data_IF_763247295141
#
_entry.id   IF_763247295141
#
_cell.length_a   1.000
_cell.length_b   1.000
_cell.length_c   1.000
_cell.angle_alpha   90.00
_cell.angle_beta   90.00
_cell.angle_gamma   90.00
#
_symmetry.space_group_name_H-M   'P 1'
#
loop_
_entity.id
_entity.type
_entity.pdbx_description
1 polymer ?
#
# COMPACT_ATOMS: atom_id res chain seq x y z
N UNK A 1 9.83 2.41 16.71
CA UNK A 1 10.93 3.45 16.96
C UNK A 1 11.77 3.78 17.70
N UNK A 2 11.65 3.54 19.13
CA UNK A 2 12.12 3.84 20.31
C UNK A 2 13.49 3.24 21.09
N UNK A 3 13.73 1.69 20.15
CA UNK A 3 14.51 0.87 20.60
C UNK A 3 15.92 1.24 20.00
N UNK A 4 15.85 1.56 18.93
CA UNK A 4 17.10 2.36 18.16
C UNK A 4 18.01 3.14 18.52
N UNK A 5 17.13 4.30 19.39
CA UNK A 5 18.10 5.22 20.24
C UNK A 5 18.81 4.75 21.44
N UNK A 6 18.12 3.51 22.21
CA UNK A 6 19.25 3.03 23.33
C UNK A 6 20.35 2.13 22.65
N UNK A 7 20.42 1.93 21.61
CA UNK A 7 21.19 0.87 21.36
C UNK A 7 22.65 1.88 20.77
N UNK A 8 22.12 2.87 20.13
CA UNK A 8 23.27 3.89 19.83
C UNK A 8 23.64 4.48 21.08
N UNK A 9 22.67 5.10 22.03
CA UNK A 9 23.44 5.31 23.21
C UNK A 9 24.40 4.55 23.96
N UNK A 10 24.02 3.12 23.92
CA UNK A 10 25.18 2.31 24.14
C UNK A 10 26.69 1.75 23.61
N UNK A 11 26.52 1.93 22.39
CA UNK A 11 27.41 1.72 21.12
C UNK A 11 28.46 3.13 21.89
N UNK A 12 28.03 4.09 21.75
CA UNK A 12 28.67 5.71 22.00
C UNK A 12 29.14 5.32 23.27
N UNK A 13 28.56 5.35 23.85
CA UNK A 13 29.20 5.48 25.41
C UNK A 13 29.90 3.49 25.71
N UNK A 14 30.11 2.86 24.98
CA UNK A 14 31.07 1.39 25.19
C UNK A 14 32.44 2.04 24.25
N UNK A 15 32.27 2.51 23.42
CA UNK A 15 33.53 3.57 22.28
C UNK A 15 33.97 4.30 23.70
N UNK A 16 33.24 5.07 24.11
CA UNK A 16 33.96 6.22 25.19
C UNK A 16 34.79 5.16 26.36
N UNK A 17 34.12 4.17 26.56
CA UNK A 17 34.71 3.80 27.67
C UNK A 17 35.82 3.34 27.70
N UNK A 18 36.03 2.67 26.30
CA UNK A 18 37.14 1.94 26.14
C UNK A 18 38.03 2.71 25.65
N UNK A 19 38.10 3.98 24.78
CA UNK A 19 38.88 5.05 24.71
C UNK A 19 39.10 5.54 26.09
N UNK A 20 38.67 5.63 27.05
CA UNK A 20 38.96 6.52 28.26
C UNK A 20 39.95 5.28 29.12
N UNK A 21 39.42 3.92 29.71
CA UNK A 21 40.47 2.89 29.69
C UNK A 21 42.05 3.35 29.22
N UNK A 22 41.68 3.51 27.89
CA UNK A 22 43.41 3.23 26.95
C UNK A 22 43.97 4.45 27.58
N UNK A 23 43.72 5.64 27.97
CA UNK A 23 44.09 6.88 28.26
C UNK A 23 44.60 6.69 29.10
N UNK A 24 43.79 6.38 30.46
CA UNK A 24 43.94 6.09 31.59
C UNK A 24 45.56 4.81 32.06
N UNK A 25 45.39 3.90 31.28
CA UNK A 25 46.58 3.13 31.42
C UNK A 25 47.93 2.99 30.69
N UNK A 26 47.61 4.19 29.58
CA UNK A 26 49.04 5.12 28.96
C UNK A 26 48.74 6.24 29.93
N UNK A 27 48.47 6.68 30.23
CA UNK A 27 48.58 8.20 31.52
C UNK A 27 49.26 7.45 32.95
N UNK A 28 49.05 6.72 33.29
CA UNK A 28 49.54 5.69 34.39
C UNK A 28 50.62 5.57 34.14
N UNK A 29 50.74 4.29 33.12
CA UNK A 29 52.12 4.09 32.66
C UNK A 29 53.40 5.20 32.13
N UNK A 30 52.72 6.22 31.20
CA UNK A 30 54.11 7.78 31.77
C UNK A 30 54.32 7.93 33.14
N UNK A 31 53.54 8.56 33.68
CA UNK A 31 53.39 8.36 35.01
C UNK A 31 54.82 7.82 36.15
N UNK A 32 54.22 6.66 36.00
CA UNK A 32 54.72 5.32 36.66
C UNK A 32 56.53 5.94 35.93
N UNK A 33 56.75 5.65 34.90
CA UNK A 33 58.12 5.41 34.06
C UNK A 33 58.99 7.05 34.84
N UNK A 34 58.20 7.85 34.59
CA UNK A 34 59.00 9.13 34.97
C UNK A 34 58.83 9.47 36.54
N UNK A 35 58.49 8.49 37.80
CA UNK A 35 58.81 7.86 39.00
C UNK A 35 60.59 7.75 38.73
N UNK A 36 61.19 8.29 39.18
CA UNK A 36 62.59 7.74 39.86
C UNK A 36 62.69 8.35 41.13
N UNK A 37 62.05 7.56 42.25
CA UNK A 37 62.55 7.61 43.56
C UNK A 37 62.41 6.09 44.27
N UNK A 38 63.35 6.47 45.08
CA UNK A 38 64.23 4.69 46.47
C UNK A 38 63.20 3.46 46.03
N UNK A 39 64.18 2.69 46.38
CA UNK A 39 63.87 1.32 46.18
C UNK A 39 62.58 1.05 47.46
N UNK A 40 62.29 1.60 47.88
CA UNK A 40 61.35 0.71 49.23
C UNK A 40 59.70 0.66 48.62
N UNK A 41 59.61 1.25 47.64
CA UNK A 41 57.95 0.92 47.07
C UNK A 41 57.93 0.61 45.74
N UNK A 42 56.73 -0.85 46.55
CA UNK A 42 56.43 -2.10 45.52
C UNK A 42 55.37 -1.49 44.34
N UNK A 43 54.70 -0.58 44.46
CA UNK A 43 54.04 0.25 44.20
C UNK A 43 54.12 0.80 42.88
N UNK A 44 55.18 1.43 42.81
CA UNK A 44 56.23 2.50 41.88
C UNK A 44 56.94 1.88 40.80
N UNK A 45 56.96 0.73 40.59
CA UNK A 45 58.09 0.00 39.82
C UNK A 45 58.05 0.17 38.81
N UNK A 46 59.10 0.47 37.69
CA UNK A 46 59.58 0.00 35.91
C UNK A 46 58.86 -1.24 35.93
N UNK A 47 59.27 -1.80 36.08
CA UNK A 47 58.27 -3.15 35.65
C UNK A 47 56.87 -2.92 35.96
N UNK A 48 55.54 -2.54 37.07
CA UNK A 48 54.51 -2.21 36.99
C UNK A 48 53.81 -1.20 35.48
N UNK A 49 55.20 -0.21 35.27
CA UNK A 49 55.02 1.04 34.09
C UNK A 49 55.06 -0.08 32.94
N UNK A 50 55.85 -1.10 32.84
CA UNK A 50 55.88 -1.55 31.44
C UNK A 50 54.75 -2.97 31.19
N UNK A 51 54.45 -3.56 32.73
CA UNK A 51 52.85 -4.27 32.18
C UNK A 51 52.30 -3.42 31.84
N UNK A 52 51.64 -2.58 32.47
CA UNK A 52 50.72 -1.21 32.21
C UNK A 52 50.48 -0.83 30.72
N UNK A 53 51.59 -0.79 30.22
CA UNK A 53 51.94 -0.55 28.68
C UNK A 53 51.84 -1.53 27.74
N UNK A 54 51.91 -2.65 28.24
CA UNK A 54 52.18 -4.29 27.75
C UNK A 54 50.40 -4.27 27.86
N UNK A 55 49.31 -3.97 28.41
CA UNK A 55 48.16 -3.96 28.88
C UNK A 55 47.32 -3.37 27.65
N UNK A 56 47.67 -1.78 27.49
CA UNK A 56 47.42 -0.82 27.11
C UNK A 56 47.65 -1.09 24.93
N UNK A 57 49.00 -1.72 24.83
CA UNK A 57 49.30 -1.98 23.45
C UNK A 57 48.44 -2.98 23.27
N UNK A 58 48.08 -4.17 23.71
CA UNK A 58 46.97 -4.85 23.90
C UNK A 58 45.48 -4.54 23.93
N UNK A 59 44.82 -3.55 24.49
CA UNK A 59 43.83 -3.13 24.10
C UNK A 59 43.44 -2.42 22.92
N UNK A 60 44.92 -1.67 22.42
CA UNK A 60 44.68 -0.86 21.13
C UNK A 60 44.72 -1.53 19.99
N UNK A 61 45.54 -2.47 19.98
CA UNK A 61 45.59 -3.65 19.20
C UNK A 61 44.15 -4.76 18.87
N UNK A 62 43.42 -4.94 19.80
CA UNK A 62 41.96 -5.06 19.71
C UNK A 62 40.90 -4.35 19.12
N UNK A 63 41.11 -2.65 19.69
CA UNK A 63 40.21 -1.83 19.43
C UNK A 63 40.63 -2.07 17.41
N UNK A 64 41.83 -1.69 17.43
CA UNK A 64 42.32 -1.54 15.95
C UNK A 64 41.93 -2.37 14.88
N UNK A 65 42.03 -4.03 15.73
CA UNK A 65 41.06 -4.92 14.78
C UNK A 65 39.84 -4.82 14.11
N UNK A 66 39.19 -4.36 15.85
CA UNK A 66 37.77 -3.94 15.18
C UNK A 66 37.40 -3.14 14.25
N UNK A 67 38.13 -2.15 14.33
CA UNK A 67 37.79 -0.90 13.53
C UNK A 67 37.96 -1.19 12.09
N UNK A 68 39.35 -2.01 11.57
CA UNK A 68 39.25 -2.07 10.74
C UNK A 68 38.32 -3.77 9.94
N UNK A 69 37.90 -4.10 10.54
CA UNK A 69 36.91 -5.18 10.58
C UNK A 69 35.49 -4.83 9.85
N UNK A 70 34.68 -3.69 11.25
CA UNK A 70 33.94 -2.90 11.09
C UNK A 70 33.72 -1.64 9.78
N UNK A 71 35.55 -1.88 9.47
CA UNK A 71 34.87 -0.41 8.15
C UNK A 71 35.57 -1.26 7.10
N UNK A 72 35.68 -2.38 6.76
CA UNK A 72 35.97 -3.36 5.61
C UNK A 72 34.64 -3.59 4.87
N UNK A 73 33.78 -3.95 6.12
CA UNK A 73 32.52 -4.29 5.76
C UNK A 73 31.42 -3.41 5.33
N UNK A 74 31.93 -1.44 6.12
CA UNK A 74 31.04 -0.88 5.69
C UNK A 74 31.73 -0.02 4.30
N UNK A 75 33.09 -0.06 3.86
CA UNK A 75 33.55 -0.18 2.43
C UNK A 75 33.20 -0.87 1.63
N UNK A 76 32.96 -2.42 1.82
CA UNK A 76 32.44 -3.64 0.97
C UNK A 76 30.98 -3.00 0.35
N UNK A 77 30.10 -3.02 1.30
CA UNK A 77 28.97 -2.37 1.50
C UNK A 77 28.58 -1.17 0.59
N UNK A 78 29.68 -0.18 0.83
CA UNK A 78 29.20 1.06 0.66
C UNK A 78 29.33 1.25 -0.74
N UNK A 79 30.68 0.99 -1.25
CA UNK A 79 31.07 0.41 -2.64
C UNK A 79 30.45 -0.44 -3.62
N UNK A 80 29.85 -1.39 -3.39
CA UNK A 80 28.63 -1.86 -4.40
C UNK A 80 27.85 -1.32 -4.51
N UNK A 81 27.15 -0.83 -3.27
CA UNK A 81 25.98 0.04 -3.08
C UNK A 81 25.80 1.10 -4.00
N UNK A 82 27.44 2.28 -4.08
CA UNK A 82 27.19 2.97 -4.86
C UNK A 82 27.26 3.05 -5.91
N UNK A 83 28.35 1.84 -6.64
CA UNK A 83 28.50 1.60 -7.73
C UNK A 83 27.36 1.06 -8.95
N UNK A 84 26.22 0.18 -7.93
CA UNK A 84 25.20 -0.62 -8.36
C UNK A 84 24.53 0.49 -8.61
N UNK A 85 23.68 0.98 -7.42
CA UNK A 85 22.75 1.95 -7.11
C UNK A 85 22.82 3.63 -7.65
N UNK A 86 23.66 3.83 -7.20
CA UNK A 86 23.88 5.47 -7.06
C UNK A 86 24.34 6.41 -8.21
N UNK A 87 26.01 6.15 -8.75
CA UNK A 87 26.72 5.65 -9.51
C UNK A 87 25.62 6.27 -10.98
N UNK A 88 24.61 5.80 -11.35
CA UNK A 88 24.17 5.86 -12.20
C UNK A 88 23.24 7.28 -12.37
N UNK A 89 22.31 7.17 -11.12
CA UNK A 89 21.73 8.62 -10.67
C UNK A 89 22.52 10.29 -10.66
N UNK A 90 23.67 10.22 -10.38
CA UNK A 90 24.17 11.55 -10.05
C UNK A 90 24.54 12.09 -11.31
N UNK A 91 24.51 11.53 -12.14
CA UNK A 91 25.04 12.70 -13.55
C UNK A 91 23.71 11.91 -14.57
N UNK A 92 23.37 13.11 -14.72
CA UNK A 92 22.65 13.24 -16.47
C UNK A 92 23.08 12.97 -17.54
N UNK A 93 24.17 13.78 -17.67
CA UNK A 93 24.72 13.62 -18.58
C UNK A 93 25.77 12.51 -19.11
N UNK A 94 25.92 11.62 -17.80
CA UNK A 94 26.78 10.41 -18.12
C UNK A 94 25.35 9.52 -18.68
N UNK A 95 24.41 9.54 -18.86
CA UNK A 95 23.14 9.08 -18.77
C UNK A 95 23.37 8.56 -20.74
N UNK A 96 23.66 9.89 -21.19
CA UNK A 96 23.68 10.15 -22.39
C UNK A 96 24.83 9.38 -22.91
N UNK A 97 26.08 9.10 -22.05
CA UNK A 97 27.37 8.57 -22.55
C UNK A 97 27.20 6.70 -22.09
N UNK A 98 26.78 6.43 -21.52
CA UNK A 98 25.81 5.40 -20.85
C UNK A 98 25.12 4.41 -22.14
N UNK A 99 24.30 5.60 -22.43
CA UNK A 99 22.93 4.94 -23.84
C UNK A 99 23.98 4.71 -24.52
N UNK A 100 25.05 5.27 -25.11
CA UNK A 100 26.03 5.06 -26.51
C UNK A 100 26.78 3.95 -26.22
N UNK A 101 27.32 3.34 -24.62
CA UNK A 101 27.88 2.08 -24.50
C UNK A 101 26.85 1.18 -24.36
N UNK A 102 26.12 0.97 -23.75
CA UNK A 102 24.94 -0.18 -23.65
C UNK A 102 24.51 -0.88 -24.78
N UNK A 103 24.80 0.04 -26.03
CA UNK A 103 24.42 -0.98 -27.18
C UNK A 103 25.42 -2.37 -27.47
N UNK A 104 26.23 -2.11 -26.72
CA UNK A 104 27.62 -3.10 -26.96
C UNK A 104 27.02 -4.43 -26.65
N UNK A 105 25.98 -4.30 -25.18
CA UNK A 105 25.59 -5.49 -24.39
C UNK A 105 24.30 -5.75 -25.32
N UNK A 106 24.52 -6.59 -26.27
CA UNK A 106 23.55 -7.51 -26.79
C UNK A 106 23.14 -8.61 -26.56
N UNK A 107 23.04 -9.18 -25.55
CA UNK A 107 22.89 -10.86 -24.52
C UNK A 107 22.58 -11.00 -26.27
N UNK A 108 23.36 -11.94 -26.71
CA UNK A 108 22.41 -12.63 -28.30
C UNK A 108 21.75 -13.94 -27.55
N UNK A 109 20.31 -13.81 -27.53
CA UNK A 109 19.39 -14.74 -26.91
C UNK A 109 19.17 -15.26 -28.21
N UNK A 110 19.63 -16.28 -28.75
CA UNK A 110 19.78 -17.43 -29.75
C UNK A 110 19.90 -18.90 -28.59
N UNK A 111 18.46 -18.75 -28.53
CA UNK A 111 17.92 -19.96 -28.02
C UNK A 111 16.75 -20.36 -27.78
N UNK A 112 15.89 -21.12 -29.26
CA UNK A 112 14.92 -22.35 -28.85
C UNK A 112 13.63 -21.71 -28.26
N UNK A 113 12.78 -21.46 -29.33
CA UNK A 113 11.24 -22.06 -29.26
C UNK A 113 10.72 -23.10 -28.35
N UNK A 114 9.46 -23.24 -27.92
CA UNK A 114 8.43 -23.84 -27.42
C UNK A 114 8.36 -23.83 -25.65
N UNK A 115 7.53 -22.87 -24.81
CA UNK A 115 7.22 -23.41 -23.82
C UNK A 115 6.14 -22.79 -23.49
N UNK A 116 5.02 -22.57 -23.31
CA UNK A 116 3.67 -21.97 -22.74
C UNK A 116 3.90 -22.93 -21.04
N UNK A 117 4.53 -21.92 -20.79
CA UNK A 117 3.89 -21.84 -18.99
C UNK A 117 4.69 -20.12 -18.88
N UNK A 118 2.98 -19.41 -18.06
CA UNK A 118 3.38 -18.29 -17.42
C UNK A 118 4.51 -18.37 -16.22
N UNK A 119 5.85 -17.59 -16.83
CA UNK A 119 6.17 -17.04 -15.65
C UNK A 119 6.25 -15.10 -15.22
N UNK A 120 5.80 -14.47 -14.60
CA UNK A 120 6.36 -13.13 -14.61
C UNK A 120 7.58 -12.55 -15.15
N UNK A 121 7.38 -12.42 -16.20
CA UNK A 121 8.68 -11.92 -16.57
C UNK A 121 9.22 -10.75 -15.76
N UNK A 122 9.97 -10.39 -14.88
CA UNK A 122 9.95 -9.79 -14.11
C UNK A 122 10.36 -8.36 -14.55
N UNK A 123 9.46 -7.08 -14.74
CA UNK A 123 10.03 -5.96 -14.97
C UNK A 123 11.43 -5.69 -14.02
N UNK A 124 12.05 -5.61 -14.56
CA UNK A 124 13.80 -4.75 -14.41
C UNK A 124 13.38 -3.14 -14.07
N UNK A 125 12.46 -3.12 -12.78
CA UNK A 125 12.06 -1.27 -12.43
C UNK A 125 12.74 -0.30 -12.90
N UNK A 126 14.38 -0.39 -12.72
CA UNK A 126 15.31 0.17 -12.90
C UNK A 126 15.54 0.75 -14.55
N UNK A 127 15.24 -0.31 -15.49
CA UNK A 127 15.69 0.06 -16.86
C UNK A 127 14.38 0.43 -17.50
N UNK A 128 13.08 0.02 -17.47
CA UNK A 128 11.62 0.27 -17.58
C UNK A 128 11.12 1.09 -16.87
N UNK A 129 11.58 1.61 -16.49
CA UNK A 129 10.88 3.09 -15.62
C UNK A 129 11.89 4.20 -15.57
N UNK A 130 13.27 3.96 -15.75
CA UNK A 130 14.24 4.82 -15.58
C UNK A 130 14.34 5.08 -17.58
N UNK A 131 13.75 4.46 -18.39
CA UNK A 131 13.91 4.88 -19.92
C UNK A 131 12.62 5.40 -20.67
N UNK A 132 11.88 5.52 -19.02
CA UNK A 132 9.96 6.38 -19.32
C UNK A 132 10.49 7.56 -19.91
N UNK A 133 9.90 7.73 -20.95
CA UNK A 133 9.86 9.23 -21.81
C UNK A 133 8.41 9.80 -21.29
N UNK A 134 8.29 11.42 -20.80
CA UNK A 134 7.49 12.29 -20.19
C UNK A 134 6.21 12.32 -20.20
N UNK A 135 6.21 11.79 -22.03
CA UNK A 135 5.16 11.78 -22.77
C UNK A 135 4.05 10.50 -22.66
N UNK A 136 4.61 9.45 -22.64
CA UNK A 136 4.38 8.23 -22.66
C UNK A 136 3.63 7.61 -21.18
N UNK A 137 2.59 6.46 -21.58
CA UNK A 137 1.72 6.40 -20.49
C UNK A 137 2.30 4.79 -20.33
N UNK A 138 1.64 4.33 -18.97
CA UNK A 138 2.06 3.34 -18.75
C UNK A 138 1.93 2.11 -19.22
N UNK A 139 0.83 2.30 -20.38
CA UNK A 139 -0.45 1.53 -20.68
C UNK A 139 0.72 0.71 -22.25
N UNK A 140 1.05 1.91 -22.65
CA UNK A 140 2.33 2.26 -23.88
C UNK A 140 3.06 1.29 -23.90
N UNK A 141 4.06 1.23 -22.49
CA UNK A 141 5.03 0.30 -22.01
C UNK A 141 4.90 -0.98 -21.88
N UNK A 142 3.84 -1.35 -21.50
CA UNK A 142 3.48 -2.45 -20.65
C UNK A 142 3.31 -3.09 -22.21
N UNK A 143 2.23 -2.65 -22.98
CA UNK A 143 2.08 -3.06 -24.63
C UNK A 143 3.38 -3.32 -25.51
N UNK A 144 4.55 -3.04 -25.33
CA UNK A 144 5.54 -3.06 -25.88
C UNK A 144 6.21 -3.99 -25.14
N UNK A 145 6.54 -4.09 -24.16
CA UNK A 145 6.69 -5.38 -23.47
C UNK A 145 6.16 -6.50 -23.21
N UNK A 146 4.53 -6.47 -24.00
CA UNK A 146 3.60 -7.52 -24.08
C UNK A 146 3.44 -8.19 -22.80
N UNK A 147 3.56 -7.46 -21.38
CA UNK A 147 3.01 -7.74 -20.43
C UNK A 147 1.54 -7.46 -20.29
N UNK A 148 1.04 -6.49 -20.64
CA UNK A 148 -0.55 -6.65 -20.76
C UNK A 148 -1.44 -5.63 -21.95
N UNK A 149 -1.74 -6.51 -22.90
CA UNK A 149 -2.33 -6.09 -24.16
C UNK A 149 -3.55 -6.04 -23.95
N UNK A 150 -4.09 -4.66 -23.71
CA UNK A 150 -5.43 -3.87 -23.88
C UNK A 150 -5.98 -4.10 -24.71
N UNK A 151 -5.32 -3.59 -26.16
CA UNK A 151 -6.29 -4.08 -27.50
C UNK A 151 -7.07 -5.17 -27.36
N UNK A 152 -6.38 -6.45 -27.37
CA UNK A 152 -7.06 -7.82 -27.51
C UNK A 152 -7.98 -8.18 -26.20
N UNK A 153 -7.42 -7.62 -24.84
CA UNK A 153 -8.12 -7.93 -23.46
C UNK A 153 -9.73 -7.16 -23.69
N UNK A 154 -9.73 -5.89 -24.13
CA UNK A 154 -10.91 -5.45 -24.47
C UNK A 154 -11.87 -5.61 -25.35
N UNK A 155 -11.64 -6.02 -26.18
CA UNK A 155 -11.85 -7.06 -27.46
C UNK A 155 -13.01 -7.88 -27.40
N UNK A 156 -13.74 -7.88 -26.03
CA UNK A 156 -14.55 -8.93 -25.62
C UNK A 156 -15.71 -8.93 -26.42
N UNK A 157 -16.30 -9.50 -27.44
CA UNK A 157 -17.65 -9.79 -28.62
C UNK A 157 -18.55 -9.80 -27.45
N UNK A 158 -19.67 -8.61 -27.34
CA UNK A 158 -20.40 -8.53 -26.26
C UNK A 158 -21.89 -9.09 -26.82
N UNK A 159 -21.43 -9.64 -28.71
CA UNK A 159 -22.78 -10.25 -28.88
C UNK A 159 -21.81 -10.83 -29.92
N UNK A 160 -22.16 -12.41 -29.47
CA UNK A 160 -21.82 -13.77 -30.17
C UNK A 160 -22.88 -14.00 -31.58
N UNK A 161 -21.96 -13.83 -32.52
CA UNK A 161 -22.52 -14.42 -33.92
C UNK A 161 -22.17 -16.01 -34.58
N UNK A 162 -23.11 -16.17 -34.50
CA UNK A 162 -24.58 -15.87 -35.45
C UNK A 162 -25.35 -15.48 -34.11
N UNK A 163 -26.26 -14.86 -34.37
CA UNK A 163 -27.62 -14.03 -33.54
C UNK A 163 -28.33 -15.50 -33.37
N UNK A 164 -28.67 -16.29 -32.34
CA UNK A 164 -29.59 -17.77 -32.27
C UNK A 164 -30.93 -17.31 -32.98
N UNK A 165 -31.02 -18.05 -34.21
CA UNK A 165 -32.75 -17.83 -34.57
C UNK A 165 -33.80 -17.67 -33.43
N UNK A 166 -34.57 -15.98 -32.97
CA UNK A 166 -35.63 -16.40 -32.14
C UNK A 166 -36.69 -17.12 -32.92
N UNK A 167 -37.38 -18.10 -31.90
CA UNK A 167 -38.77 -18.94 -32.33
C UNK A 167 -39.33 -17.69 -31.92
N UNK A 168 -39.54 -16.25 -32.54
CA UNK A 168 -40.77 -15.68 -32.85
C UNK A 168 -41.80 -16.30 -32.79
N UNK A 169 -42.95 -16.49 -31.92
CA UNK A 169 -44.83 -16.90 -32.33
C UNK A 169 -44.98 -17.12 -33.55
N UNK A 170 -45.58 -17.97 -34.05
CA UNK A 170 -45.81 -18.27 -35.25
C UNK A 170 -46.69 -17.20 -35.60
N UNK A 171 -46.44 -16.43 -35.97
CA UNK A 171 -47.80 -15.10 -36.39
C UNK A 171 -48.84 -15.63 -37.17
N UNK A 172 -48.47 -16.60 -38.19
CA UNK A 172 -49.83 -17.75 -38.75
C UNK A 172 -50.74 -18.25 -37.89
N UNK A 173 -50.31 -18.45 -36.69
CA UNK A 173 -51.30 -18.85 -35.78
C UNK A 173 -52.25 -18.05 -35.04
N UNK A 174 -52.04 -16.89 -35.27
CA UNK A 174 -52.52 -15.79 -35.08
C UNK A 174 -53.84 -15.65 -35.46
N UNK A 175 -54.78 -16.33 -35.17
CA UNK A 175 -56.62 -16.74 -36.06
C UNK A 175 -56.89 -15.43 -34.49
N UNK A 176 -56.61 -14.26 -35.00
CA UNK A 176 -57.57 -13.17 -34.13
C UNK A 176 -58.59 -12.63 -34.76
N UNK A 177 -59.65 -13.98 -35.23
CA UNK A 177 -60.87 -14.02 -35.63
C UNK A 177 -61.59 -13.65 -34.39
N UNK A 178 -61.25 -12.02 -33.92
CA UNK A 178 -62.07 -11.85 -32.93
C UNK A 178 -63.71 -12.05 -33.49
N UNK A 179 -64.21 -12.88 -33.51
CA UNK A 179 -65.79 -13.12 -32.99
C UNK A 179 -66.00 -12.84 -31.67
N UNK A 180 -65.97 -11.27 -31.76
CA UNK A 180 -66.73 -10.23 -31.26
C UNK A 180 -68.11 -10.92 -31.53
N UNK A 181 -68.66 -11.02 -30.82
CA UNK A 181 -70.30 -10.84 -30.99
C UNK A 181 -70.92 -9.48 -31.41
N UNK A 182 -69.89 -8.92 -32.31
CA UNK A 182 -70.26 -7.37 -32.99
C UNK A 182 -71.85 -7.45 -33.37
N UNK A 183 -71.93 -8.97 -34.13
CA UNK A 183 -73.19 -8.79 -34.49
C UNK A 183 -74.42 -8.69 -33.76
N UNK A 184 -74.69 -9.48 -32.54
CA UNK A 184 -75.54 -9.43 -30.94
C UNK A 184 -75.54 -8.11 -30.72
N UNK A 185 -74.39 -7.15 -30.32
CA UNK A 185 -74.20 -6.18 -30.20
C UNK A 185 -74.80 -4.85 -30.83
N UNK A 186 -74.76 -5.16 -32.14
CA UNK A 186 -75.60 -4.65 -33.76
C UNK A 186 -76.85 -4.82 -33.25
N UNK A 187 -76.95 -5.61 -32.94
CA UNK A 187 -78.73 -5.98 -33.51
C UNK A 187 -79.41 -5.77 -32.48
N UNK A 188 -79.05 -5.07 -31.52
CA UNK A 188 -80.11 -4.49 -30.40
C UNK A 188 -80.48 -2.96 -30.59
N UNK A 189 -80.92 -2.03 -30.07
CA UNK A 189 -81.17 -0.68 -30.15
C UNK A 189 -80.23 0.34 -29.26
N UNK A 190 -78.88 -0.78 -29.00
CA UNK A 190 -77.53 0.44 -28.87
C UNK A 190 -76.75 0.64 -29.28
N UNK A 191 -76.98 0.71 -30.69
CA UNK A 191 -76.26 0.83 -32.19
C UNK A 191 -75.89 2.81 -32.03
N UNK A 192 -76.93 3.48 -31.26
CA UNK A 192 -77.18 4.92 -31.84
C UNK A 192 -76.82 5.72 -30.21
N UNK A 193 -76.67 4.47 -29.17
CA UNK A 193 -76.34 5.00 -27.94
C UNK A 193 -74.99 6.40 -27.63
N UNK A 194 -75.80 7.40 -27.12
CA UNK A 194 -74.51 8.38 -26.67
C UNK A 194 -75.79 8.87 -25.52
N UNK A 195 -74.68 9.24 -24.35
CA UNK A 195 -75.44 10.38 -23.26
C UNK A 195 -76.26 11.07 -23.43
N UNK A 196 -75.88 12.21 -24.06
CA UNK A 196 -76.26 13.59 -24.99
C UNK A 196 -78.43 13.05 -25.41
N UNK A 197 -78.51 12.13 -25.65
CA UNK A 197 -79.69 11.39 -26.17
C UNK A 197 -80.61 11.70 -24.79
N UNK A 198 -79.85 11.13 -23.74
CA UNK A 198 -80.87 10.94 -22.90
C UNK A 198 -80.90 12.13 -21.39
N UNK A 199 -79.62 12.81 -21.55
CA UNK A 199 -79.20 14.24 -20.82
C UNK A 199 -80.43 15.13 -21.08
N UNK A 200 -80.69 15.37 -22.35
CA UNK A 200 -82.07 15.85 -22.80
C UNK A 200 -83.13 16.15 -22.21
N UNK A 201 -83.35 14.67 -21.65
CA UNK A 201 -84.81 14.39 -21.17
C UNK A 201 -85.05 14.43 -19.70
N UNK A 202 -83.51 14.55 -18.78
CA UNK A 202 -83.07 15.19 -17.47
C UNK A 202 -83.68 16.37 -17.11
N UNK A 203 -85.00 16.85 -16.38
CA UNK A 203 -85.06 17.79 -15.82
C UNK A 203 -84.24 18.92 -15.03
N UNK A 204 -83.52 19.86 -15.21
CA UNK A 204 -82.81 21.03 -14.86
C UNK A 204 -83.76 21.44 -13.72
N UNK A 205 -84.45 21.49 -14.17
CA UNK A 205 -85.74 22.35 -12.79
C UNK A 205 -86.82 21.52 -12.55
N UNK A 206 -87.17 21.09 -11.36
CA UNK A 206 -88.72 20.23 -10.94
C UNK A 206 -89.37 20.96 -10.58
N UNK A 207 -89.45 22.38 -10.72
CA UNK A 207 -90.52 23.45 -10.09
C UNK A 207 -90.61 24.58 -10.66
N UNK A 208 -92.23 24.86 -11.17
CA UNK A 208 -92.20 25.94 -12.04
C UNK A 208 -92.13 27.13 -11.45
N UNK A 209 -91.77 27.82 -10.48
CA UNK A 209 -91.54 28.51 -9.26
C UNK A 209 -90.23 28.08 -8.82
N UNK A 210 -89.54 29.07 -8.13
CA UNK A 210 -88.29 29.30 -6.99
C UNK A 210 -88.97 28.61 -5.68
N UNK A 211 -89.41 27.69 -5.22
CA UNK A 211 -89.90 28.17 -3.92
C UNK A 211 -89.06 28.61 -2.73
N UNK A 212 -87.89 28.74 -3.04
CA UNK A 212 -87.23 29.75 -1.60
C UNK A 212 -87.33 30.93 -2.06
N UNK A 213 -88.04 31.81 -3.07
CA UNK A 213 -88.30 32.18 -3.28
C UNK A 213 -89.81 33.21 -2.75
N UNK A 214 -90.30 32.22 -3.34
CA UNK A 214 -91.95 32.07 -2.40
C UNK A 214 -91.66 32.30 -1.04
N UNK A 215 -90.60 31.10 -0.84
CA UNK A 215 -90.93 31.29 0.95
C UNK A 215 -90.14 32.69 1.49
N UNK A 216 -89.45 33.09 0.92
CA UNK A 216 -88.72 34.31 1.41
C UNK A 216 -89.80 35.52 0.82
N UNK A 217 -90.52 35.81 -0.17
CA UNK A 217 -91.69 36.48 0.02
C UNK A 217 -92.78 36.50 0.86
N UNK A 218 -93.11 35.42 1.36
CA UNK A 218 -94.53 35.20 2.58
C UNK A 218 -93.68 35.59 3.67
N UNK A 219 -92.22 35.12 3.98
CA UNK A 219 -91.81 35.87 5.29
C UNK A 219 -91.62 37.31 5.14
N UNK A 220 -91.24 38.04 3.72
CA UNK A 220 -91.44 39.61 4.02
C UNK A 220 -93.19 39.89 4.30
N UNK A 221 -93.69 39.31 3.76
CA UNK A 221 -95.46 39.93 3.41
C UNK A 221 -95.95 39.80 5.00
N UNK A 222 -95.65 38.38 5.36
CA UNK A 222 -96.53 38.10 7.03
C UNK A 222 -96.33 38.81 7.95
N UNK A 223 -95.20 39.46 8.02
CA UNK A 223 -95.20 40.84 9.44
C UNK A 223 -95.90 42.37 9.24
N UNK A 224 -96.18 42.56 7.74
CA UNK A 224 -96.33 43.76 7.09
C UNK A 224 -97.92 43.43 7.13
N UNK A 225 -98.66 42.34 7.75
CA UNK A 225 -100.21 42.22 7.53
C UNK A 225 -100.62 42.36 9.26
N UNK A 226 -99.30 42.95 9.75
CA UNK A 226 -100.18 43.00 11.43
C UNK A 226 -101.16 44.06 11.54
N UNK A 227 -101.69 44.11 12.34
CA UNK A 227 -102.90 45.16 12.69
C UNK A 227 -102.83 45.24 13.70
N UNK A 228 -103.47 46.36 14.81
CA UNK A 228 -103.92 46.45 15.63
C UNK A 228 -104.78 45.51 16.45
N UNK A 229 -105.83 45.57 15.85
CA UNK A 229 -107.34 44.90 15.56
C UNK A 229 -107.50 43.44 15.27
N UNK A 230 -105.65 43.09 15.20
CA UNK A 230 -105.92 41.37 14.50
C UNK A 230 -106.63 41.11 13.69
N UNK A 231 -107.19 41.95 12.15
CA UNK A 231 -108.36 42.16 11.01
C UNK A 231 -107.42 41.02 10.48
N UNK A 232 -106.09 40.82 10.03
CA UNK A 232 -105.29 39.83 9.63
C UNK A 232 -104.58 38.55 10.10
N UNK A 233 -104.86 38.48 10.97
CA UNK A 233 -103.82 37.45 12.10
C UNK A 233 -104.30 36.32 11.78
N UNK A 234 -105.65 35.61 11.21
CA UNK A 234 -105.68 34.06 10.15
C UNK A 234 -104.64 34.16 9.14
N UNK A 235 -105.00 35.24 8.22
CA UNK A 235 -104.49 35.32 6.88
C UNK A 235 -102.42 35.28 7.25
N UNK A 236 -102.17 35.99 8.40
CA UNK A 236 -100.95 35.98 8.58
C UNK A 236 -99.85 34.75 8.97
N UNK A 237 -100.84 33.91 9.92
CA UNK A 237 -100.56 32.71 10.72
C UNK A 237 -100.54 31.60 9.46
N UNK A 238 -101.46 31.76 8.46
CA UNK A 238 -101.98 30.33 7.44
C UNK A 238 -100.78 30.72 6.16
N UNK A 239 -100.42 31.76 5.80
CA UNK A 239 -99.23 32.36 5.30
C UNK A 239 -97.67 31.93 5.81
N UNK A 240 -97.45 31.67 7.35
CA UNK A 240 -96.48 31.62 7.90
C UNK A 240 -96.28 29.95 7.79
N UNK A 241 -97.49 29.25 8.05
CA UNK A 241 -97.51 28.04 8.16
C UNK A 241 -97.37 27.18 6.45
N UNK A 242 -98.08 27.58 5.65
CA UNK A 242 -97.86 27.16 4.28
C UNK A 242 -96.32 27.81 3.63
N UNK A 243 -95.26 28.79 3.88
CA UNK A 243 -94.25 28.81 4.27
C UNK A 243 -93.16 27.77 4.79
N UNK A 244 -94.14 27.29 5.64
CA UNK A 244 -93.15 26.26 6.41
C UNK A 244 -93.42 24.94 6.19
N UNK A 245 -94.28 24.67 5.32
CA UNK A 245 -94.93 23.26 4.67
C UNK A 245 -94.11 23.47 2.89
N UNK A 246 -93.73 24.40 2.84
CA UNK A 246 -93.08 24.50 1.04
C UNK A 246 -91.77 24.72 1.31
N UNK A 247 -91.08 25.26 2.58
CA UNK A 247 -89.84 24.60 2.97
C UNK A 247 -89.48 23.59 2.98
N UNK A 248 -90.57 22.73 4.12
CA UNK A 248 -90.12 21.17 4.21
C UNK A 248 -90.02 20.78 3.29
N UNK A 249 -91.40 20.82 2.04
CA UNK A 249 -91.43 20.21 0.81
C UNK A 249 -90.07 20.07 0.01
N UNK A 250 -89.56 21.25 -0.10
CA UNK A 250 -88.18 22.27 -0.99
C UNK A 250 -87.11 20.77 -0.13
N UNK A 251 -86.80 21.46 1.21
CA UNK A 251 -85.65 20.29 2.11
C UNK A 251 -85.64 19.05 1.41
N UNK A 252 -86.86 18.17 2.06
CA UNK A 252 -86.40 17.06 1.92
C UNK A 252 -87.30 16.49 0.38
N UNK A 253 -87.66 16.92 -0.48
CA UNK A 253 -87.92 16.25 -1.53
C UNK A 253 -86.90 17.19 -3.13
N UNK A 254 -86.48 18.26 -3.28
CA UNK A 254 -85.97 19.25 -4.18
C UNK A 254 -84.38 18.76 -4.32
N UNK A 255 -83.69 19.04 -2.86
CA UNK A 255 -82.32 18.56 -3.38
C UNK A 255 -81.88 17.35 -3.49
N UNK A 256 -82.90 16.32 -2.93
CA UNK A 256 -82.61 14.37 -3.29
C UNK A 256 -82.89 14.14 -4.95
N UNK A 257 -83.96 14.84 -5.25
CA UNK A 257 -84.10 14.33 -6.59
C UNK A 257 -82.96 15.48 -7.51
N UNK A 258 -82.72 16.06 -7.10
CA UNK A 258 -81.68 16.93 -8.08
C UNK A 258 -80.50 15.97 -7.77
N UNK A 259 -79.98 15.44 -6.57
CA UNK A 259 -78.91 14.73 -6.58
C UNK A 259 -78.86 13.50 -7.33
N UNK A 260 -80.10 12.47 -7.02
CA UNK A 260 -80.53 11.32 -7.66
C UNK A 260 -80.47 11.75 -9.40
N UNK A 261 -80.88 13.00 -10.27
CA UNK A 261 -80.69 13.60 -11.74
C UNK A 261 -79.05 13.71 -11.94
N UNK A 262 -78.44 14.24 -11.16
CA UNK A 262 -77.11 14.97 -10.99
C UNK A 262 -76.09 13.25 -10.87
N UNK A 263 -76.26 12.40 -10.28
CA UNK A 263 -75.65 11.02 -10.39
C UNK A 263 -75.73 10.37 -11.53
N UNK A 264 -77.29 10.31 -11.97
CA UNK A 264 -77.93 9.73 -13.29
C UNK A 264 -76.68 10.12 -14.38
N UNK A 265 -76.60 11.74 -14.42
CA UNK A 265 -75.53 12.08 -15.58
C UNK A 265 -74.10 12.17 -15.39
N UNK A 266 -73.46 11.57 -14.44
CA UNK A 266 -72.55 11.10 -14.02
C UNK A 266 -72.21 9.85 -14.98
N UNK A 267 -73.43 8.65 -14.52
CA UNK A 267 -73.36 7.19 -14.78
C UNK A 267 -73.24 7.26 -16.21
N UNK A 268 -73.92 8.14 -16.90
CA UNK A 268 -74.15 8.22 -18.36
C UNK A 268 -73.06 8.87 -18.70
N UNK A 269 -71.96 10.22 -18.49
CA UNK A 269 -70.89 10.03 -18.71
C UNK A 269 -69.67 9.23 -18.29
N UNK A 270 -70.16 8.48 -17.46
CA UNK A 270 -68.82 7.79 -17.16
C UNK A 270 -69.15 6.09 -18.38
N UNK A 271 -70.23 5.94 -18.48
CA UNK A 271 -70.59 5.19 -20.02
C UNK A 271 -70.24 5.41 -20.83
N UNK A 272 -70.10 6.77 -21.54
CA UNK A 272 -69.94 7.05 -22.93
C UNK A 272 -68.22 7.29 -22.88
N UNK A 273 -67.47 6.97 -21.69
CA UNK A 273 -65.98 7.15 -21.77
C UNK A 273 -65.48 6.18 -21.61
N UNK A 274 -66.50 5.13 -21.10
CA UNK A 274 -66.19 3.46 -21.32
C UNK A 274 -66.41 2.71 -22.76
N UNK A 275 -67.29 3.25 -23.57
CA UNK A 275 -67.43 2.93 -24.60
C UNK A 275 -67.70 3.84 -25.73
N UNK A 276 -67.63 4.88 -26.14
CA UNK A 276 -67.45 5.78 -26.92
C UNK A 276 -66.02 5.90 -27.03
N UNK A 277 -65.39 5.84 -28.81
CA UNK A 277 -63.99 6.30 -28.96
C UNK A 277 -63.97 7.24 -29.43
N UNK A 278 -63.46 8.63 -28.73
CA UNK A 278 -63.21 10.00 -29.60
C UNK A 278 -64.49 10.85 -29.51
N UNK A 279 -65.32 10.16 -28.77
CA UNK A 279 -66.92 10.83 -28.70
C UNK A 279 -67.89 10.38 -30.07
N UNK A 280 -67.48 9.41 -30.79
CA UNK A 280 -68.48 9.13 -31.78
C UNK A 280 -69.44 7.67 -31.00
N UNK A 281 -70.86 8.01 -31.79
CA UNK A 281 -71.97 7.05 -31.75
C UNK A 281 -71.01 5.73 -31.40
N UNK A 282 -71.59 5.14 -30.68
CA UNK A 282 -71.23 3.33 -29.99
C UNK A 282 -71.29 2.69 -31.63
N UNK A 283 -71.47 2.67 -32.55
CA UNK A 283 -71.69 1.82 -33.72
C UNK A 283 -70.10 1.95 -34.45
N UNK A 284 -70.05 3.58 -34.74
CA UNK A 284 -68.69 3.91 -35.12
C UNK A 284 -67.35 3.59 -34.58
N UNK A 285 -67.58 3.71 -33.05
CA UNK A 285 -66.51 3.72 -32.49
C UNK A 285 -66.23 2.09 -31.92
N UNK A 286 -67.13 0.87 -32.85
CA UNK A 286 -66.77 -0.38 -32.31
C UNK A 286 -66.26 -0.77 -33.89
N UNK A 287 -66.91 0.13 -34.96
CA UNK A 287 -66.24 -0.26 -36.16
C UNK A 287 -64.75 -0.17 -36.55
N UNK A 288 -64.84 1.03 -35.93
CA UNK A 288 -62.92 1.74 -35.78
C UNK A 288 -62.37 1.00 -34.86
N UNK A 289 -62.98 0.63 -34.08
CA UNK A 289 -61.94 -0.93 -33.01
C UNK A 289 -62.03 -2.26 -34.21
N UNK A 290 -62.83 -2.47 -34.73
CA UNK A 290 -62.89 -3.54 -35.89
C UNK A 290 -62.20 -3.43 -36.48
N UNK A 291 -61.52 -2.42 -37.50
CA UNK A 291 -61.04 -2.17 -38.10
C UNK A 291 -59.31 -2.03 -37.70
N UNK A 292 -59.05 -1.12 -36.52
CA UNK A 292 -57.34 -1.42 -36.20
C UNK A 292 -57.63 -2.57 -35.38
N UNK A 293 -58.23 -3.64 -34.81
CA UNK A 293 -58.10 -4.76 -34.85
C UNK A 293 -57.25 -5.33 -35.94
N UNK A 294 -58.47 -5.62 -37.12
CA UNK A 294 -58.02 -6.53 -38.19
C UNK A 294 -56.68 -5.52 -38.91
N UNK A 295 -56.40 -4.63 -38.77
CA UNK A 295 -55.34 -3.85 -39.58
C UNK A 295 -54.00 -4.71 -38.96
N UNK A 296 -53.88 -4.56 -37.39
CA UNK A 296 -53.12 -4.97 -36.35
C UNK A 296 -52.94 -6.30 -36.68
N UNK A 297 -53.46 -6.97 -36.97
CA UNK A 297 -53.82 -8.66 -37.62
C UNK A 297 -53.32 -8.66 -39.31
N UNK A 298 -53.44 -8.05 -39.71
CA UNK A 298 -52.89 -8.46 -40.90
C UNK A 298 -51.56 -7.50 -41.14
N UNK A 299 -51.02 -6.60 -40.57
CA UNK A 299 -49.31 -5.95 -40.09
C UNK A 299 -48.53 -7.61 -39.09
N UNK A 300 -49.19 -8.14 -38.02
CA UNK A 300 -48.72 -8.81 -37.46
C UNK A 300 -48.49 -10.36 -38.36
N UNK A 301 -49.35 -10.24 -39.15
CA UNK A 301 -49.68 -11.80 -40.22
C UNK A 301 -48.28 -11.57 -41.32
N UNK A 302 -49.10 -10.24 -41.79
CA UNK A 302 -47.87 -10.54 -43.07
C UNK A 302 -46.43 -9.83 -42.65
N UNK A 303 -46.43 -8.64 -41.76
CA UNK A 303 -44.82 -8.02 -42.00
C UNK A 303 -44.51 -8.43 -40.47
N UNK A 304 -45.19 -8.67 -39.55
CA UNK A 304 -44.28 -9.34 -38.48
C UNK A 304 -43.06 -9.84 -37.82
N UNK A 305 -42.72 -10.56 -38.71
CA UNK A 305 -41.88 -11.49 -39.37
C UNK A 305 -40.18 -10.70 -39.41
N UNK A 306 -40.44 -10.48 -40.56
CA UNK A 306 -39.91 -9.43 -41.16
C UNK A 306 -39.32 -7.79 -40.40
N UNK A 307 -40.44 -7.29 -40.15
CA UNK A 307 -39.88 -6.07 -39.30
C UNK A 307 -39.39 -6.30 -37.97
N UNK A 308 -39.90 -7.66 -37.43
CA UNK A 308 -39.08 -8.08 -36.30
C UNK A 308 -37.57 -8.34 -36.12
N UNK A 309 -37.05 -9.27 -37.43
CA UNK A 309 -35.94 -9.36 -37.81
C UNK A 309 -35.11 -8.70 -37.84
N UNK A 310 -35.53 -6.95 -39.17
CA UNK A 310 -35.00 -6.08 -39.26
C UNK A 310 -34.59 -4.93 -38.12
N UNK A 311 -35.16 -4.81 -36.97
CA UNK A 311 -35.13 -4.36 -35.55
C UNK A 311 -34.52 -5.23 -35.04
N UNK A 312 -34.18 -6.69 -35.21
CA UNK A 312 -33.18 -7.13 -34.40
C UNK A 312 -32.13 -7.16 -35.12
N UNK A 313 -32.06 -7.31 -36.51
CA UNK A 313 -30.50 -6.88 -36.88
C UNK A 313 -29.74 -5.35 -36.76
N UNK A 314 -30.34 -4.53 -36.67
CA UNK A 314 -30.81 -2.96 -36.41
C UNK A 314 -30.33 -2.72 -35.48
N UNK A 315 -31.02 -3.49 -34.29
CA UNK A 315 -30.46 -2.99 -32.89
C UNK A 315 -29.04 -3.80 -32.73
N UNK A 316 -28.81 -5.21 -33.00
CA UNK A 316 -27.63 -5.93 -33.13
C UNK A 316 -26.19 -5.31 -33.56
N UNK A 317 -26.38 -4.42 -34.60
CA UNK A 317 -25.37 -3.75 -35.28
C UNK A 317 -25.22 -2.18 -34.82
N UNK A 318 -26.35 -1.53 -34.15
CA UNK A 318 -26.10 -0.60 -33.25
C UNK A 318 -25.55 -0.75 -31.90
N UNK A 319 -25.81 -1.59 -31.34
CA UNK A 319 -24.95 -1.93 -29.83
C UNK A 319 -23.71 -2.49 -30.05
N UNK A 320 -23.38 -3.50 -31.16
CA UNK A 320 -22.17 -3.88 -31.55
C UNK A 320 -21.21 -2.47 -31.53
N UNK A 321 -21.91 -2.03 -32.63
CA UNK A 321 -20.77 -0.57 -33.53
C UNK A 321 -20.52 0.36 -31.78
N UNK A 322 -21.45 0.73 -31.11
CA UNK A 322 -21.51 2.01 -30.04
C UNK A 322 -20.35 0.84 -28.80
N UNK A 323 -20.63 0.01 -28.63
CA UNK A 323 -19.64 -1.18 -27.71
C UNK A 323 -18.00 -1.01 -28.28
N UNK A 324 -18.04 -0.98 -29.25
CA UNK A 324 -16.74 -1.45 -30.25
C UNK A 324 -16.40 0.61 -29.79
N UNK A 325 -16.80 0.86 -30.31
CA UNK A 325 -16.34 3.02 -30.33
C UNK A 325 -16.32 3.37 -28.82
N UNK A 326 -16.75 3.13 -27.68
CA UNK A 326 -16.30 2.71 -26.46
C UNK A 326 -15.17 2.12 -26.09
N UNK A 327 -14.65 0.67 -26.38
CA UNK A 327 -13.61 -0.02 -26.65
C UNK A 327 -12.43 0.83 -27.20
N UNK A 328 -12.54 1.29 -28.12
CA UNK A 328 -11.79 2.59 -29.01
C UNK A 328 -11.27 3.49 -28.53
N UNK A 329 -12.54 3.95 -27.75
CA UNK A 329 -12.31 5.58 -26.84
C UNK A 329 -11.58 5.16 -25.47
N UNK A 330 -11.51 4.19 -24.58
CA UNK A 330 -10.92 3.40 -23.79
C UNK A 330 -9.62 2.96 -24.71
N UNK A 331 -9.36 2.20 -24.97
CA UNK A 331 -8.13 2.12 -25.55
C UNK A 331 -7.09 3.52 -25.97
N UNK A 332 -8.01 4.44 -26.28
CA UNK A 332 -7.18 5.48 -26.82
C UNK A 332 -6.86 6.44 -25.62
N UNK A 333 -8.15 6.72 -25.22
CA UNK A 333 -7.24 6.93 -23.32
C UNK A 333 -6.96 6.52 -23.15
N UNK A 334 -6.21 5.37 -22.79
CA UNK A 334 -5.52 4.43 -22.05
C UNK A 334 -3.83 4.53 -22.50
N UNK A 335 -3.77 4.60 -23.57
CA UNK A 335 -2.23 4.60 -24.64
C UNK A 335 -1.98 6.48 -24.45
N UNK A 336 -2.94 7.55 -24.21
CA UNK A 336 -2.42 8.77 -24.71
C UNK A 336 -2.77 9.56 -23.03
N UNK A 337 -3.56 9.31 -22.64
CA UNK A 337 -3.61 10.17 -21.31
C UNK A 337 -3.54 10.06 -19.66
N UNK A 338 -4.32 8.32 -20.03
CA UNK A 338 -4.09 7.88 -18.69
C UNK A 338 -2.89 7.33 -17.70
N UNK A 339 -2.51 7.36 -16.75
CA UNK A 339 -1.48 6.64 -16.37
C UNK A 339 0.03 7.03 -16.84
N UNK A 340 0.20 8.54 -17.12
CA UNK A 340 1.65 8.82 -17.44
C UNK A 340 2.63 9.25 -16.50
N UNK A 341 3.60 8.73 -17.15
CA UNK A 341 5.03 7.80 -16.50
C UNK A 341 5.71 9.05 -15.88
N UNK A 342 5.76 9.69 -16.50
CA UNK A 342 6.81 11.10 -16.03
C UNK A 342 6.66 11.37 -13.86
N UNK A 343 5.16 11.41 -13.58
CA UNK A 343 5.18 10.95 -11.89
C UNK A 343 5.20 9.98 -11.46
N UNK A 344 5.19 8.75 -11.87
CA UNK A 344 6.25 7.92 -11.79
C UNK A 344 7.69 7.37 -11.72
N UNK A 345 7.92 7.53 -12.89
CA UNK A 345 9.83 8.42 -12.95
C UNK A 345 10.09 9.10 -11.91
N UNK A 346 9.94 9.91 -11.60
CA UNK A 346 10.11 11.60 -10.75
C UNK A 346 10.20 10.81 -9.25
N UNK A 347 9.21 10.11 -9.17
CA UNK A 347 8.73 9.62 -7.55
C UNK A 347 9.95 8.18 -7.65
N UNK A 348 10.40 7.61 -8.45
CA UNK A 348 11.55 6.71 -8.49
C UNK A 348 12.92 7.44 -8.47
N UNK A 349 13.11 8.14 -9.04
CA UNK A 349 14.41 9.04 -9.49
C UNK A 349 14.35 10.01 -7.72
N UNK A 350 13.58 10.03 -7.10
CA UNK A 350 13.59 11.22 -6.03
C UNK A 350 13.88 9.92 -4.56
N UNK A 351 13.48 8.88 -4.85
CA UNK A 351 13.64 7.84 -4.00
C UNK A 351 14.71 7.28 -3.76
N UNK A 352 15.48 6.76 -5.34
CA UNK A 352 17.09 6.49 -5.15
C UNK A 352 17.79 7.35 -4.41
N UNK A 353 17.44 8.11 -5.41
CA UNK A 353 18.23 10.36 -4.68
C UNK A 353 18.90 10.12 -3.42
N UNK A 354 17.41 10.38 -2.40
CA UNK A 354 17.18 10.23 -1.55
C UNK A 354 17.72 8.68 -0.56
N UNK A 355 17.72 7.84 -0.83
CA UNK A 355 18.79 6.65 -0.11
C UNK A 355 20.10 6.85 -0.35
N UNK A 356 20.58 7.55 -1.39
CA UNK A 356 22.32 7.86 -1.71
C UNK A 356 22.70 9.04 -0.67
N UNK A 357 21.68 10.05 -0.77
CA UNK A 357 22.40 11.08 -0.34
C UNK A 357 22.37 10.98 1.52
N UNK A 358 20.90 10.11 2.21
CA UNK A 358 20.80 10.10 3.44
C UNK A 358 21.17 9.06 4.10
N UNK A 359 21.95 7.92 3.32
CA UNK A 359 22.34 6.53 3.54
C UNK A 359 23.42 6.09 3.19
N UNK A 360 23.81 6.08 1.84
CA UNK A 360 25.28 5.65 1.27
C UNK A 360 25.98 6.84 1.55
N UNK A 361 25.84 7.90 1.24
CA UNK A 361 26.94 9.11 1.43
C UNK A 361 27.30 8.89 2.50
N UNK A 362 26.48 9.29 3.84
CA UNK A 362 27.08 8.83 4.79
C UNK A 362 27.67 7.82 5.19
N UNK A 363 27.35 6.62 4.97
CA UNK A 363 28.11 5.56 4.74
C UNK A 363 29.63 5.73 4.51
N UNK A 364 29.71 5.77 3.17
CA UNK A 364 30.83 6.32 2.56
C UNK A 364 31.92 7.19 3.40
N UNK A 365 31.15 8.29 4.00
CA UNK A 365 31.98 9.54 4.84
C UNK A 365 32.56 8.45 6.32
N UNK A 366 31.86 7.64 6.53
CA UNK A 366 32.11 6.96 7.90
C UNK A 366 33.11 6.09 7.95
N UNK A 367 33.26 5.19 6.75
CA UNK A 367 34.31 4.05 6.71
C UNK A 367 36.21 5.03 6.10
N UNK A 368 35.87 5.98 5.79
CA UNK A 368 37.18 6.70 5.43
C UNK A 368 37.06 7.94 7.10
N UNK A 369 36.75 7.98 7.58
CA UNK A 369 36.68 8.14 8.63
C UNK A 369 37.29 7.37 10.02
N UNK A 370 36.83 6.26 9.83
CA UNK A 370 37.44 4.75 10.51
C UNK A 370 39.09 4.59 10.09
N UNK A 371 39.44 4.69 9.02
CA UNK A 371 40.26 4.74 8.14
C UNK A 371 41.38 5.08 8.69
N UNK A 372 41.13 6.89 8.74
CA UNK A 372 41.63 7.74 8.81
C UNK A 372 42.59 7.23 10.42
N UNK A 373 41.16 7.20 11.11
CA UNK A 373 41.32 6.97 12.76
C UNK A 373 42.49 5.51 13.12
N UNK A 374 42.44 4.44 12.34
CA UNK A 374 42.82 3.42 12.03
C UNK A 374 44.53 3.73 12.17
N UNK A 375 44.70 4.61 11.01
CA UNK A 375 46.05 5.14 10.36
C UNK A 375 46.79 5.51 11.68
N UNK A 376 46.00 6.63 12.37
CA UNK A 376 46.78 7.34 13.72
C UNK A 376 47.20 6.58 14.91
N UNK A 377 46.53 4.81 14.97
CA UNK A 377 46.53 4.36 15.57
C UNK A 377 47.91 3.42 15.70
N UNK A 378 48.33 3.36 14.69
CA UNK A 378 49.60 2.91 14.25
C UNK A 378 50.96 3.44 14.76
N UNK A 379 51.32 4.67 14.44
CA UNK A 379 52.18 5.01 15.32
C UNK A 379 52.29 5.18 16.99
N UNK A 380 51.12 5.35 17.47
CA UNK A 380 51.09 5.29 18.58
C UNK A 380 51.47 3.95 19.38
N UNK A 381 51.15 2.76 18.58
CA UNK A 381 51.16 1.49 19.55
C UNK A 381 52.93 1.33 19.09
N UNK A 382 53.17 1.56 17.87
CA UNK A 382 54.82 1.46 17.79
C UNK A 382 55.46 2.12 18.92
N UNK A 383 55.32 3.57 19.37
CA UNK A 383 56.03 4.14 19.99
C UNK A 383 55.66 3.50 21.34
N UNK A 384 54.75 3.44 22.07
CA UNK A 384 53.81 2.62 23.03
C UNK A 384 55.00 1.19 22.98
N UNK A 385 55.23 0.27 21.89
CA UNK A 385 56.05 -0.92 22.03
C UNK A 385 57.53 -0.26 22.46
N UNK A 386 58.25 0.36 21.65
CA UNK A 386 59.44 0.49 22.33
C UNK A 386 59.40 1.25 23.58
N UNK A 387 58.58 2.29 24.04
CA UNK A 387 58.36 2.31 25.52
C UNK A 387 58.71 1.08 26.31
N UNK A 388 57.66 0.37 26.09
CA UNK A 388 57.88 -0.99 26.93
C UNK A 388 58.97 -1.84 27.16
N UNK A 389 59.84 -1.93 25.58
CA UNK A 389 60.52 -2.48 25.44
C UNK A 389 62.06 -1.34 26.43
N UNK A 390 61.69 -0.45 26.58
CA UNK A 390 63.27 0.53 27.29
C UNK A 390 62.74 0.37 29.01
N UNK A 391 61.52 0.51 29.44
CA UNK A 391 60.93 0.54 30.33
C UNK A 391 61.44 -1.12 30.82
N UNK A 392 61.32 -2.18 30.63
CA UNK A 392 61.73 -3.45 30.93
C UNK A 392 63.50 -3.59 30.93
N UNK A 393 64.38 -3.16 29.98
CA UNK A 393 65.58 -2.87 30.35
C UNK A 393 66.16 -2.20 31.57
N UNK A 394 65.46 -1.10 31.76
CA UNK A 394 65.79 -0.22 32.87
C UNK A 394 65.44 -0.91 34.21
N UNK A 395 63.87 -1.49 34.32
CA UNK A 395 64.02 -2.26 35.32
C UNK A 395 65.29 -3.12 35.81
N UNK A 396 65.52 -4.36 34.43
CA UNK A 396 66.76 -5.10 34.92
C UNK A 396 68.06 -4.49 35.84
N UNK A 397 68.35 -3.16 35.01
CA UNK A 397 69.36 -2.27 35.72
C UNK A 397 69.15 -2.08 36.81
N UNK A 398 67.99 -1.60 37.32
CA UNK A 398 67.84 -1.27 38.93
C UNK A 398 67.84 -2.57 39.37
N UNK A 399 67.23 -3.93 39.05
CA UNK A 399 67.66 -4.91 40.15
C UNK A 399 68.69 -5.20 40.74
N UNK A 400 70.04 -5.33 39.60
CA UNK A 400 71.33 -5.57 39.43
C UNK A 400 71.53 -4.54 40.84
N UNK A 401 71.46 -3.28 40.52
CA UNK A 401 71.94 -2.08 41.68
C UNK A 401 71.33 -2.34 43.29
N UNK A 402 70.30 -2.62 43.64
CA UNK A 402 69.68 -2.82 44.85
C UNK A 402 69.88 -4.19 45.27
N UNK A 403 70.68 -5.46 44.73
CA UNK A 403 71.03 -6.58 44.95
C UNK A 403 72.69 -6.63 45.07
N UNK A 404 72.68 -5.89 45.76
CA UNK A 404 74.48 -5.68 46.08
C UNK A 404 75.11 -6.75 45.70
N UNK A 405 75.65 -6.92 44.47
CA UNK A 405 76.53 -7.67 44.16
C UNK A 405 78.08 -6.97 44.32
N UNK A 406 78.64 -6.82 45.54
CA UNK A 406 80.02 -6.42 45.20
C UNK A 406 80.79 -6.66 44.36
N UNK A 407 80.75 -5.78 43.41
CA UNK A 407 82.56 -5.81 42.72
C UNK A 407 82.95 -6.87 43.62
N UNK A 408 83.51 -7.86 42.66
CA UNK A 408 85.26 -8.32 43.21
C UNK A 408 85.50 -8.59 41.58
N UNK A 409 86.36 -7.82 41.89
CA UNK A 409 87.74 -7.72 40.63
C UNK A 409 87.50 -9.18 40.03
N UNK A 410 87.23 -9.11 38.71
CA UNK A 410 87.67 -10.20 37.74
C UNK A 410 86.37 -10.91 37.66
N UNK A 411 85.43 -10.94 37.09
CA UNK A 411 84.15 -11.37 36.55
C UNK A 411 83.12 -11.11 35.50
N UNK A 412 83.53 -11.04 34.35
CA UNK A 412 82.32 -10.79 33.06
C UNK A 412 81.70 -11.40 33.01
N UNK A 413 80.25 -10.53 33.59
CA UNK A 413 78.63 -11.25 33.21
C UNK A 413 78.39 -10.47 32.29
N UNK A 414 78.75 -10.93 30.70
CA UNK A 414 78.66 -10.61 29.12
C UNK A 414 76.82 -11.65 29.10
N UNK A 415 75.94 -11.08 29.41
CA UNK A 415 74.91 -11.27 28.00
C UNK A 415 74.83 -10.27 27.63
N UNK A 416 75.85 -10.80 25.88
CA UNK A 416 75.78 -9.88 25.01
C UNK A 416 74.49 -11.22 23.62
N UNK A 417 73.30 -10.97 23.71
CA UNK A 417 72.30 -11.01 23.01
C UNK A 417 72.73 -10.34 21.29
N UNK A 418 73.30 -10.53 21.05
CA UNK A 418 73.86 -10.18 19.70
C UNK A 418 73.24 -11.38 18.21
N UNK A 419 72.15 -10.51 17.27
CA UNK A 419 71.55 -11.12 16.72
C UNK A 419 72.43 -12.29 15.74
N UNK A 420 72.36 -13.63 15.16
CA UNK A 420 73.19 -14.17 14.47
C UNK A 420 72.34 -14.15 13.14
N UNK A 421 72.91 -13.68 11.93
CA UNK A 421 72.50 -13.91 10.75
C UNK A 421 73.16 -15.08 10.43
N UNK A 422 72.87 -16.23 9.66
CA UNK A 422 73.27 -16.99 8.89
C UNK A 422 74.39 -17.16 8.14
N UNK A 423 75.46 -17.91 8.66
CA UNK A 423 76.04 -18.80 7.48
C UNK A 423 77.16 -19.67 7.86
N UNK A 424 77.42 -20.52 6.89
CA UNK A 424 78.07 -21.72 7.64
C UNK A 424 79.89 -22.07 7.42
N UNK A 425 80.52 -22.77 8.29
CA UNK A 425 81.85 -23.37 7.73
C UNK A 425 82.74 -23.34 9.36
N UNK A 426 83.25 -24.77 9.02
CA UNK A 426 85.04 -25.09 9.41
C UNK A 426 84.82 -24.84 10.89
N UNK A 427 85.34 -26.02 11.46
CA UNK A 427 86.15 -26.94 12.21
C UNK A 427 87.50 -26.16 12.49
N UNK A 428 87.73 -25.80 13.98
CA UNK A 428 89.15 -25.95 14.90
C UNK A 428 88.88 -25.98 16.50
N UNK A 429 88.82 -27.31 17.15
CA UNK A 429 89.28 -27.20 18.55
C UNK A 429 90.49 -26.44 19.14
N UNK A 430 90.13 -25.25 19.70
CA UNK A 430 91.14 -25.24 20.85
C UNK A 430 91.05 -24.99 22.28
N UNK A 431 91.88 -26.09 23.09
CA UNK A 431 91.36 -25.35 24.80
C UNK A 431 91.95 -24.51 25.27
N UNK A 432 91.45 -23.54 26.19
CA UNK A 432 91.74 -22.10 26.70
C UNK A 432 92.19 -22.52 28.44
N UNK A 433 93.61 -22.08 27.89
CA UNK A 433 93.84 -22.19 29.52
C UNK A 433 94.16 -21.36 30.37
N UNK A 434 93.61 -21.44 31.65
CA UNK A 434 94.32 -20.49 32.46
C UNK A 434 95.47 -20.14 32.75
N UNK A 435 96.06 -18.81 33.23
CA UNK A 435 97.12 -18.20 33.70
C UNK A 435 97.39 -18.96 35.48
N UNK A 436 97.73 -19.92 35.75
CA UNK A 436 98.15 -19.93 36.88
C UNK A 436 97.79 -20.84 37.48
N UNK A 437 99.36 -21.82 37.38
CA UNK A 437 99.79 -23.43 37.34
C UNK A 437 99.74 -23.85 38.81
N UNK A 438 98.34 -24.54 39.20
CA UNK A 438 98.22 -25.11 40.02
C UNK A 438 97.33 -26.53 40.21
N UNK A 439 97.62 -27.96 40.16
CA UNK A 439 96.72 -28.87 40.09
C UNK A 439 95.09 -28.93 40.53
N UNK A 440 94.30 -29.07 40.25
CA UNK A 440 92.84 -29.32 40.77
C UNK A 440 92.72 -30.32 41.66
N UNK A 441 92.32 -30.16 42.47
CA UNK A 441 91.73 -31.74 43.77
C UNK A 441 90.41 -31.92 43.32
N UNK A 442 91.18 -33.46 43.01
CA UNK A 442 90.09 -34.65 42.55
C UNK A 442 89.40 -35.12 44.25
N UNK A 443 88.04 -35.79 43.42
CA UNK A 443 87.27 -36.93 44.88
C UNK A 443 86.75 -35.91 45.90
N UNK A 444 85.78 -36.45 46.14
CA UNK A 444 84.44 -37.70 44.96
C UNK A 444 82.73 -37.42 46.21
N UNK A 445 82.18 -37.83 45.31
CA UNK A 445 80.90 -38.03 46.07
C UNK A 445 80.59 -38.37 47.44
N UNK A 446 79.78 -37.88 48.08
CA UNK A 446 78.36 -37.97 49.04
C UNK A 446 77.07 -38.07 48.83
N UNK A 447 76.57 -38.71 48.81
CA UNK A 447 74.60 -38.34 47.99
C UNK A 447 74.07 -37.92 49.45
N UNK A 448 72.63 -37.50 49.24
CA UNK A 448 71.45 -37.16 49.16
C UNK A 448 70.13 -36.54 49.24
N UNK A 449 69.30 -36.92 48.66
CA UNK A 449 67.87 -36.49 48.33
C UNK A 449 67.81 -35.00 47.29
N UNK A 450 66.98 -35.22 46.32
CA UNK A 450 66.43 -36.16 46.23
C UNK A 450 65.20 -35.75 44.54
N UNK A 451 65.53 -36.04 43.59
CA UNK A 451 64.67 -35.69 42.38
C UNK A 451 63.65 -36.24 42.47
N UNK A 452 62.54 -35.21 42.63
CA UNK A 452 61.04 -35.65 41.53
C UNK A 452 60.36 -34.74 41.10
N UNK A 453 60.40 -35.38 39.49
CA UNK A 453 59.85 -34.57 38.28
C UNK A 453 58.17 -33.50 38.57
N UNK A 454 58.03 -32.67 38.24
CA UNK A 454 56.83 -31.58 38.18
C UNK A 454 56.47 -32.04 36.71
N UNK A 455 55.56 -33.70 36.80
CA UNK A 455 55.03 -33.95 35.33
C UNK A 455 53.86 -34.72 35.91
N UNK A 456 52.85 -34.03 37.01
CA UNK A 456 51.84 -34.87 37.26
C UNK A 456 50.69 -34.05 38.54
N UNK A 457 49.90 -33.42 38.44
CA UNK A 457 49.02 -32.89 39.20
C UNK A 457 47.65 -32.16 38.49
N UNK A 458 47.19 -32.29 37.30
CA UNK A 458 45.94 -32.43 36.71
C UNK A 458 44.54 -33.32 36.98
N UNK A 459 45.80 -34.12 38.29
CA UNK A 459 44.62 -35.13 38.62
C UNK A 459 43.79 -34.85 40.00
N UNK A 460 44.08 -33.82 40.77
CA UNK A 460 44.21 -33.94 42.10
C UNK A 460 42.96 -32.70 42.11
N UNK A 461 42.29 -32.29 41.69
CA UNK A 461 41.40 -31.15 41.52
C UNK A 461 40.16 -31.75 41.39
N UNK A 462 39.82 -33.50 40.92
CA UNK A 462 38.32 -33.54 40.83
C UNK A 462 37.73 -34.79 41.77
N UNK A 463 39.15 -34.94 43.00
CA UNK A 463 38.48 -35.50 44.16
C UNK A 463 37.74 -34.95 45.36
N UNK A 464 37.68 -33.52 45.25
CA UNK A 464 37.45 -32.73 46.42
C UNK A 464 35.98 -32.42 46.34
N UNK A 465 35.68 -32.67 45.33
CA UNK A 465 33.73 -32.23 45.03
C UNK A 465 33.37 -33.41 45.05
N UNK A 466 33.44 -34.50 46.17
CA UNK A 466 32.74 -35.32 46.55
C UNK A 466 32.54 -35.71 48.27
N UNK A 467 33.11 -34.78 49.14
CA UNK A 467 33.66 -34.88 50.41
C UNK A 467 32.92 -33.58 50.81
N UNK A 468 32.24 -32.55 50.33
CA UNK A 468 31.34 -31.47 51.45
C UNK A 468 29.60 -32.12 50.92
N UNK A 469 29.19 -33.33 50.84
CA UNK A 469 28.01 -34.08 51.58
C UNK A 469 28.12 -35.09 52.68
N UNK A 470 28.34 -34.56 53.86
CA UNK A 470 27.97 -35.21 54.99
C UNK A 470 29.20 -34.62 55.90
N UNK A 471 28.41 -33.66 56.61
CA UNK A 471 28.32 -32.68 58.06
C UNK A 471 27.60 -31.87 57.56
#
# INVERSE_FOLDING_TARGET
MVKFGSARKIIHYTIFVVILLILIFLTIAILIGCCDRDHSDKICSKSTGATCLLIAIVLMFSVFSLVVLVGLFYFVMGLITYQGACAPFENPQIKSMLNRKDSVIKLNRDTTKDFHQSNPLALRMSTEIGECLPNETIFSILLGSNLYDIENKLRVKVIHSPLPEPKFFPFNSLDFNINLKVPMLLNNNFRDYHSEKFTKFLCDELTPVDLTEIIKEIFLLHPKLWTQWGIYDWARIALQNEAVNIQKFYDELVPKVLSHINEMRQILLEIDKLVLYKSNQFDKSLQILKEMSTRATIFMRDKGEETASELRRNVTIYVDDQVNNYIEMVISECLNNVGKCAPLAYIYYRSVAMVCDRLINPMNGFWVGLLLCGLLFLPIVFLAHHLQCLYRKMYQYTQYESQGIGIIEGGCARCTAYATPFRPGFFAHQPHYCVNGNPMPSIVHESALGATSVAETEAVLASNTLKRKQE
#
